data_IF_455588273127
#
_entry.id   IF_455588273127
#
_cell.length_a   1.000
_cell.length_b   1.000
_cell.length_c   1.000
_cell.angle_alpha   90.00
_cell.angle_beta   90.00
_cell.angle_gamma   90.00
#
_symmetry.space_group_name_H-M   'P 1'
#
loop_
_entity.id
_entity.type
_entity.pdbx_description
1 polymer ?
#
# COMPACT_ATOMS: atom_id res chain seq x y z
N UNK A 1 1.56 -14.39 23.66
CA UNK A 1 0.87 -14.31 21.88
C UNK A 1 0.99 -13.99 21.02
N UNK A 2 2.41 -14.19 20.14
CA UNK A 2 3.27 -13.79 19.19
C UNK A 2 2.79 -12.77 18.10
N UNK A 3 1.02 -13.02 18.13
CA UNK A 3 0.34 -12.63 16.92
C UNK A 3 -0.50 -11.15 17.67
N UNK A 4 -0.28 -10.88 18.40
CA UNK A 4 -0.74 -9.55 19.28
C UNK A 4 0.39 -8.35 19.13
N UNK A 5 0.27 -7.17 18.12
CA UNK A 5 0.91 -5.86 18.28
C UNK A 5 1.66 -5.77 19.31
N UNK A 6 2.32 -5.11 19.29
CA UNK A 6 3.00 -4.54 20.62
C UNK A 6 1.76 -3.33 21.08
N UNK A 7 1.22 -3.98 22.23
CA UNK A 7 0.16 -3.23 22.86
C UNK A 7 1.34 -2.16 24.31
N UNK A 8 0.27 -1.42 24.59
CA UNK A 8 0.87 -0.39 25.73
C UNK A 8 0.04 -1.35 26.38
N UNK A 9 0.13 -0.71 28.30
CA UNK A 9 -0.08 -1.62 29.39
C UNK A 9 -1.72 -1.47 28.96
N UNK A 10 -2.26 -2.62 29.27
CA UNK A 10 -3.60 -2.76 29.49
C UNK A 10 -4.18 -3.26 30.79
N UNK A 11 -5.26 -3.05 31.02
CA UNK A 11 -6.35 -3.31 32.43
C UNK A 11 -7.58 -2.99 32.48
N UNK A 12 -8.32 -3.43 33.28
CA UNK A 12 -9.67 -3.22 33.41
C UNK A 12 -10.10 -1.65 33.68
N UNK A 13 -10.63 -1.01 33.00
CA UNK A 13 -11.38 0.30 32.99
C UNK A 13 -12.10 0.38 34.17
N UNK A 14 -11.88 0.91 35.38
CA UNK A 14 -12.77 1.52 36.25
C UNK A 14 -13.79 2.11 36.38
N UNK A 15 -13.42 3.24 36.06
CA UNK A 15 -13.63 4.34 36.03
C UNK A 15 -12.92 5.20 34.77
N UNK A 16 -13.61 5.98 33.87
CA UNK A 16 -13.28 6.64 33.02
C UNK A 16 -13.45 8.47 33.28
N UNK A 17 -12.60 9.36 33.81
CA UNK A 17 -13.33 10.52 34.57
C UNK A 17 -12.12 11.55 32.95
N UNK A 18 -13.34 12.38 31.87
CA UNK A 18 -12.60 13.43 31.14
C UNK A 18 -12.28 14.68 31.96
N UNK A 19 -11.22 14.90 32.27
CA UNK A 19 -10.34 15.58 33.33
C UNK A 19 -10.22 16.86 32.48
N UNK A 20 -9.96 16.79 31.17
CA UNK A 20 -9.63 18.05 30.70
C UNK A 20 -10.19 18.49 29.12
N UNK A 21 -10.14 19.32 28.78
CA UNK A 21 -11.07 19.68 27.12
C UNK A 21 -10.36 18.88 26.03
N UNK A 22 -11.00 17.93 25.49
CA UNK A 22 -10.79 17.36 24.73
C UNK A 22 -10.37 17.75 23.34
N UNK A 23 -9.39 17.96 23.06
CA UNK A 23 -8.75 18.51 21.80
C UNK A 23 -9.14 17.75 20.54
N UNK A 24 -10.62 17.87 20.29
CA UNK A 24 -10.83 17.08 18.94
C UNK A 24 -10.70 17.59 17.96
N UNK A 25 -10.15 17.13 16.83
CA UNK A 25 -10.29 17.46 15.77
C UNK A 25 -11.59 17.61 14.78
N UNK A 26 -11.42 19.14 14.92
CA UNK A 26 -13.28 19.55 14.58
C UNK A 26 -13.54 18.84 12.83
N UNK A 27 -12.19 18.73 12.17
CA UNK A 27 -13.23 18.03 11.00
C UNK A 27 -13.71 16.81 11.30
N UNK A 28 -12.83 15.62 12.28
CA UNK A 28 -13.97 14.62 12.96
C UNK A 28 -15.24 15.07 13.16
N UNK A 29 -15.23 16.04 14.08
CA UNK A 29 -16.31 16.31 15.03
C UNK A 29 -17.22 16.49 13.47
N UNK A 30 -17.09 17.48 12.54
CA UNK A 30 -18.09 17.42 11.85
C UNK A 30 -18.40 16.34 11.15
N UNK A 31 -17.70 15.44 10.85
CA UNK A 31 -18.09 14.06 10.35
C UNK A 31 -19.11 13.40 11.10
N UNK A 32 -18.97 12.99 12.40
CA UNK A 32 -19.30 12.85 13.14
C UNK A 32 -20.80 13.34 13.22
N UNK A 33 -21.05 14.40 13.88
CA UNK A 33 -22.48 14.97 14.01
C UNK A 33 -23.18 15.42 12.69
N UNK A 34 -22.83 14.94 11.42
CA UNK A 34 -23.08 14.74 9.70
C UNK A 34 -24.07 13.04 10.25
N UNK A 35 -25.38 13.00 10.30
CA UNK A 35 -25.70 11.89 10.69
C UNK A 35 -25.85 11.17 9.16
N UNK A 36 -26.07 11.81 7.83
CA UNK A 36 -26.32 11.09 6.86
C UNK A 36 -25.33 11.31 5.76
N UNK A 37 -24.25 11.44 6.37
CA UNK A 37 -22.83 11.03 5.76
C UNK A 37 -22.41 9.73 5.58
N UNK A 38 -22.13 9.11 4.64
CA UNK A 38 -22.07 7.67 4.37
C UNK A 38 -20.58 7.50 4.73
N UNK A 39 -20.39 6.60 5.07
CA UNK A 39 -18.94 6.04 6.35
C UNK A 39 -18.05 6.45 4.87
N UNK A 40 -17.65 6.16 3.56
CA UNK A 40 -16.65 6.36 2.39
C UNK A 40 -16.55 7.53 1.99
N UNK A 41 -17.62 8.54 1.93
CA UNK A 41 -17.76 9.89 1.97
C UNK A 41 -16.78 10.31 2.91
N UNK A 42 -17.12 10.32 3.98
CA UNK A 42 -16.59 10.53 5.27
C UNK A 42 -15.27 10.42 5.07
N UNK A 43 -14.46 9.03 5.08
CA UNK A 43 -13.30 8.87 4.65
C UNK A 43 -12.76 9.90 4.04
N UNK A 44 -13.24 9.81 2.34
CA UNK A 44 -12.96 10.74 1.66
C UNK A 44 -12.83 11.93 1.86
N UNK A 45 -13.75 12.97 2.27
CA UNK A 45 -13.67 14.37 3.07
C UNK A 45 -12.36 14.28 4.08
N UNK A 46 -12.30 13.51 5.24
CA UNK A 46 -11.48 13.56 6.15
C UNK A 46 -9.99 13.55 5.04
N UNK A 47 -9.55 12.69 4.36
CA UNK A 47 -8.52 12.88 4.04
C UNK A 47 -8.46 13.71 3.19
N UNK A 48 -9.27 14.71 2.57
CA UNK A 48 -9.12 15.33 1.09
C UNK A 48 -8.86 16.70 2.74
N UNK A 49 -9.36 16.85 3.28
CA UNK A 49 -9.07 17.56 4.56
C UNK A 49 -7.97 17.76 5.11
N UNK A 50 -7.15 16.82 5.11
CA UNK A 50 -5.69 16.63 5.13
C UNK A 50 -5.59 15.70 7.29
N UNK A 51 -7.35 15.04 7.50
CA UNK A 51 -6.78 14.09 8.81
C UNK A 51 -6.12 13.26 8.69
N UNK A 52 -5.35 12.75 9.64
CA UNK A 52 -4.38 11.86 9.43
C UNK A 52 -5.06 10.61 9.07
N UNK A 53 -4.70 9.62 8.34
CA UNK A 53 -5.27 8.57 8.04
C UNK A 53 -5.49 7.11 9.32
N UNK A 54 -4.34 7.38 10.16
CA UNK A 54 -4.36 6.67 11.63
C UNK A 54 -5.93 7.30 12.61
N UNK A 55 -5.75 8.29 12.59
CA UNK A 55 -7.33 9.01 13.23
C UNK A 55 -8.39 8.78 12.25
N UNK A 56 -8.35 8.64 11.50
CA UNK A 56 -9.63 8.14 10.27
C UNK A 56 -10.02 6.78 10.75
N UNK A 57 -8.95 5.67 10.73
CA UNK A 57 -8.98 4.11 10.91
C UNK A 57 -9.52 4.40 12.56
N UNK A 58 -9.05 4.89 13.52
CA UNK A 58 -9.51 4.82 14.91
C UNK A 58 -10.58 5.46 14.85
N UNK A 59 -11.69 6.70 14.30
CA UNK A 59 -13.08 6.94 14.57
C UNK A 59 -13.41 5.81 12.97
N UNK A 60 -13.35 5.02 12.21
CA UNK A 60 -14.01 3.74 11.79
C UNK A 60 -13.88 3.10 12.90
N UNK A 61 -13.23 2.51 13.09
CA UNK A 61 -12.99 1.20 14.30
C UNK A 61 -14.01 1.52 15.46
N UNK A 62 -13.96 2.71 16.23
CA UNK A 62 -15.19 2.73 17.01
C UNK A 62 -16.29 3.17 16.52
N UNK A 63 -17.10 3.22 14.89
CA UNK A 63 -18.32 3.19 14.89
C UNK A 63 -18.49 5.18 14.75
N UNK A 64 -17.69 6.10 15.15
CA UNK A 64 -18.31 7.10 14.61
C UNK A 64 -18.01 7.78 13.22
N UNK A 65 -17.78 7.20 11.60
CA UNK A 65 -18.15 7.36 10.94
C UNK A 65 -19.46 6.66 10.11
N UNK A 66 -20.17 7.34 9.31
CA UNK A 66 -21.36 7.18 8.46
C UNK A 66 -22.86 7.23 9.19
N UNK A 67 -23.60 7.00 8.37
CA UNK A 67 -25.03 6.87 8.92
C UNK A 67 -25.37 6.73 9.89
N UNK A 68 -26.03 7.73 10.90
CA UNK A 68 -26.55 7.20 12.41
C UNK A 68 -26.67 5.87 12.55
N UNK A 69 -27.82 5.23 11.14
CA UNK A 69 -28.24 3.90 11.47
C UNK A 69 -27.55 2.78 11.13
N UNK A 70 -26.08 3.13 10.74
CA UNK A 70 -25.17 2.10 10.06
C UNK A 70 -23.87 2.13 11.11
N UNK A 71 -23.69 2.81 12.06
CA UNK A 71 -22.74 3.19 12.71
C UNK A 71 -22.59 1.91 13.93
N UNK A 72 -21.41 1.25 13.87
CA UNK A 72 -20.80 0.17 14.53
C UNK A 72 -19.31 -0.16 14.91
N UNK A 73 -19.46 -1.08 15.91
CA UNK A 73 -17.97 -0.99 16.06
C UNK A 73 -17.24 -1.56 14.77
N UNK A 74 -16.31 -1.33 14.29
CA UNK A 74 -15.28 -2.33 13.56
C UNK A 74 -14.16 -2.47 14.25
N UNK A 75 -13.59 -4.04 13.95
CA UNK A 75 -12.67 -4.51 14.06
C UNK A 75 -11.63 -3.93 14.10
N UNK A 76 -9.99 -3.50 14.50
CA UNK A 76 -9.23 -2.41 14.29
C UNK A 76 -8.01 -3.20 12.57
N UNK A 77 -8.34 -4.04 12.38
CA UNK A 77 -7.60 -4.81 11.85
C UNK A 77 -8.47 -4.55 10.21
N UNK A 78 -10.05 -4.60 10.46
CA UNK A 78 -10.57 -3.84 9.33
C UNK A 78 -10.79 -2.78 8.70
N UNK A 79 -11.03 -1.89 9.73
CA UNK A 79 -10.72 -0.64 10.27
C UNK A 79 -9.87 0.08 8.86
N UNK A 80 -8.44 -0.38 9.21
CA UNK A 80 -7.30 -0.24 8.96
C UNK A 80 -7.34 -0.51 7.52
N UNK A 81 -7.64 -1.56 7.15
CA UNK A 81 -7.73 -2.02 5.46
C UNK A 81 -9.05 -1.38 4.37
N UNK A 82 -9.69 -0.63 5.68
CA UNK A 82 -11.12 -0.38 4.64
C UNK A 82 -10.92 0.78 4.25
N UNK A 83 -10.40 1.94 5.43
CA UNK A 83 -9.51 3.20 5.27
C UNK A 83 -8.51 3.39 4.43
N UNK A 84 -7.75 2.13 3.97
CA UNK A 84 -6.53 2.15 3.08
C UNK A 84 -7.41 2.05 1.61
N UNK A 85 -8.27 1.13 1.75
CA UNK A 85 -8.37 0.83 0.38
C UNK A 85 -9.51 2.16 0.14
N UNK A 86 -10.74 2.21 0.57
CA UNK A 86 -11.02 3.89 0.05
C UNK A 86 -10.57 4.99 -0.26
N UNK A 87 -9.34 5.36 0.57
CA UNK A 87 -8.66 6.26 0.40
C UNK A 87 -8.05 6.26 -1.21
N UNK A 88 -7.25 5.00 -1.10
CA UNK A 88 -6.31 4.10 -2.55
C UNK A 88 -7.50 4.24 -3.33
N UNK A 89 -8.64 3.61 -3.31
CA UNK A 89 -9.84 4.04 -4.87
C UNK A 89 -10.12 5.58 -5.06
N UNK A 90 -10.22 6.34 -4.35
CA UNK A 90 -10.17 7.71 -4.56
C UNK A 90 -9.12 8.35 -5.38
N UNK A 91 -7.95 7.81 -4.88
CA UNK A 91 -6.68 8.43 -5.62
C UNK A 91 -6.60 7.86 -6.76
N UNK A 92 -7.13 6.57 -6.76
CA UNK A 92 -6.43 5.79 -8.26
C UNK A 92 -7.50 6.98 -9.59
N UNK A 93 -8.65 7.23 -9.04
CA UNK A 93 -9.22 7.83 -10.29
C UNK A 93 -9.01 8.82 -10.38
N UNK A 94 -8.22 9.46 -9.91
CA UNK A 94 -7.28 11.08 -10.18
C UNK A 94 -5.92 10.38 -10.83
N UNK A 95 -5.28 9.23 -10.13
CA UNK A 95 -3.98 8.77 -11.19
C UNK A 95 -4.44 8.66 -12.59
N UNK A 96 -5.58 8.03 -13.07
CA UNK A 96 -5.70 7.32 -14.32
C UNK A 96 -6.08 8.96 -15.55
N UNK A 97 -6.15 9.86 -14.59
CA UNK A 97 -6.38 11.08 -15.74
C UNK A 97 -4.80 11.86 -15.50
N UNK A 98 -3.94 11.20 -15.10
CA UNK A 98 -2.86 11.92 -15.33
C UNK A 98 -1.66 11.78 -16.10
N UNK A 99 -0.84 12.22 -16.52
CA UNK A 99 0.00 11.83 -17.91
C UNK A 99 0.86 10.35 -17.40
N UNK A 100 1.14 10.34 -18.38
CA UNK A 100 1.99 8.47 -17.75
C UNK A 100 3.62 8.97 -17.72
N UNK A 101 4.08 8.44 -16.56
CA UNK A 101 5.60 8.83 -16.55
C UNK A 101 6.40 8.06 -18.14
N UNK A 102 7.57 9.01 -18.21
CA UNK A 102 7.92 8.69 -19.51
C UNK A 102 9.25 7.90 -19.46
N UNK A 103 9.80 6.99 -18.17
CA UNK A 103 10.57 5.85 -17.90
C UNK A 103 10.50 5.17 -16.16
N UNK A 104 11.44 4.44 -16.86
CA UNK A 104 10.99 3.79 -15.36
C UNK A 104 11.63 4.43 -13.93
N UNK A 105 11.10 4.65 -13.22
CA UNK A 105 10.85 5.07 -11.79
C UNK A 105 11.53 3.86 -10.65
N UNK A 106 12.72 3.79 -10.10
CA UNK A 106 13.00 3.02 -9.34
C UNK A 106 13.29 3.21 -7.69
N UNK A 107 12.33 2.89 -6.66
CA UNK A 107 13.18 3.06 -5.59
C UNK A 107 13.62 1.80 -4.45
N UNK A 108 14.00 2.39 -3.65
CA UNK A 108 14.67 1.10 -2.71
C UNK A 108 14.37 1.48 -1.57
N UNK A 109 14.41 1.13 -0.27
CA UNK A 109 14.78 1.42 1.13
C UNK A 109 15.08 -0.06 1.58
N UNK A 110 16.57 -0.04 2.15
CA UNK A 110 16.42 -1.28 3.33
C UNK A 110 16.58 -0.91 5.01
N UNK A 111 16.00 -1.26 5.58
CA UNK A 111 15.31 -0.69 6.96
C UNK A 111 14.88 -1.93 7.85
N UNK A 112 15.35 -2.44 9.34
CA UNK A 112 15.22 -3.55 10.09
C UNK A 112 14.47 -4.62 9.59
N UNK A 113 15.93 -5.23 8.75
CA UNK A 113 16.41 -6.61 7.91
C UNK A 113 14.64 -6.07 6.77
N UNK A 114 14.40 -5.52 6.40
CA UNK A 114 13.68 -5.39 5.48
C UNK A 114 14.17 -4.92 4.21
N UNK A 115 13.85 -5.08 2.73
CA UNK A 115 14.06 -4.55 1.50
C UNK A 115 12.88 -4.31 1.17
N UNK A 116 12.36 -2.85 0.94
CA UNK A 116 11.90 -2.78 -0.26
C UNK A 116 11.97 -1.90 -1.48
N UNK A 117 10.86 -2.87 -2.48
CA UNK A 117 11.16 -1.96 -3.77
C UNK A 117 9.75 -1.28 -4.14
N UNK A 118 10.02 -0.31 -5.20
CA UNK A 118 8.79 0.10 -5.96
C UNK A 118 9.68 0.54 -7.37
N UNK A 119 9.04 -0.53 -8.42
CA UNK A 119 9.12 0.19 -9.62
C UNK A 119 7.92 0.16 -10.58
N UNK A 120 8.34 1.89 -10.51
CA UNK A 120 6.98 3.01 -11.71
C UNK A 120 7.33 2.74 -13.31
N UNK A 121 6.65 2.19 -13.80
CA UNK A 121 7.04 1.73 -15.20
C UNK A 121 6.15 2.74 -15.72
N UNK A 122 6.58 3.09 -17.36
CA UNK A 122 5.63 4.19 -18.02
C UNK A 122 4.49 3.37 -18.36
N UNK A 123 3.51 2.65 -18.23
CA UNK A 123 2.47 2.47 -18.38
C UNK A 123 1.33 2.98 -17.17
N UNK A 124 0.33 3.03 -18.57
CA UNK A 124 -1.20 3.11 -17.65
C UNK A 124 -1.50 2.18 -16.25
N UNK A 125 -2.08 2.68 -15.53
CA UNK A 125 -2.47 2.31 -13.87
C UNK A 125 -2.54 0.62 -14.06
N UNK A 126 -1.82 0.03 -13.06
CA UNK A 126 -1.93 -1.26 -12.51
C UNK A 126 -0.67 -1.53 -11.71
N UNK A 127 -0.95 -2.41 -10.77
CA UNK A 127 -0.80 -2.15 -9.35
C UNK A 127 -0.39 -3.59 -9.00
N UNK A 128 0.58 -3.99 -8.34
CA UNK A 128 1.07 -5.20 -7.87
C UNK A 128 1.93 -4.82 -6.32
N UNK A 129 1.91 -6.09 -5.41
CA UNK A 129 2.60 -6.09 -4.08
C UNK A 129 2.89 -7.55 -3.85
N UNK A 130 4.14 -7.51 -3.92
CA UNK A 130 4.48 -9.24 -3.17
C UNK A 130 5.75 -9.00 -2.63
N UNK A 131 5.06 -9.73 -1.16
CA UNK A 131 5.75 -9.74 -0.25
C UNK A 131 6.87 -11.56 -0.39
N UNK A 132 8.36 -11.69 -0.08
CA UNK A 132 9.00 -13.04 -0.16
C UNK A 132 9.61 -12.55 1.40
N UNK A 133 9.18 -14.09 2.65
CA UNK A 133 9.24 -14.42 3.93
C UNK A 133 10.35 -15.41 4.03
N UNK A 134 11.64 -14.85 4.07
CA UNK A 134 12.50 -15.70 4.82
C UNK A 134 12.25 -16.75 5.79
N UNK A 135 12.91 -17.69 5.96
CA UNK A 135 13.02 -18.42 6.94
C UNK A 135 13.26 -17.93 8.26
N UNK A 136 12.37 -19.08 9.22
CA UNK A 136 12.52 -18.47 10.55
C UNK A 136 12.21 -16.73 10.85
N UNK A 137 11.02 -16.53 10.02
CA UNK A 137 10.49 -15.05 10.14
C UNK A 137 9.03 -15.36 10.93
N UNK A 138 8.72 -14.17 10.94
CA UNK A 138 6.53 -14.94 11.60
C UNK A 138 5.87 -14.88 11.22
N UNK A 139 6.40 -15.34 9.68
CA UNK A 139 5.31 -15.14 8.92
C UNK A 139 5.58 -16.52 7.84
N UNK A 140 7.25 -16.79 7.99
CA UNK A 140 7.49 -18.39 7.52
C UNK A 140 8.60 -19.04 8.72
N UNK A 141 7.98 -19.38 9.85
CA UNK A 141 8.70 -19.73 10.96
C UNK A 141 8.99 -21.07 10.64
N UNK A 142 8.46 -22.10 10.08
CA UNK A 142 9.04 -23.05 9.99
C UNK A 142 9.07 -24.14 8.61
N UNK A 143 9.69 -23.54 7.49
CA UNK A 143 10.03 -23.58 6.06
C UNK A 143 11.39 -23.23 6.06
N UNK A 144 12.30 -24.54 5.57
CA UNK A 144 13.75 -24.03 5.17
C UNK A 144 13.53 -22.80 3.46
N UNK A 145 12.75 -22.58 2.82
CA UNK A 145 12.85 -22.13 1.64
C UNK A 145 11.66 -20.73 1.87
N UNK A 146 12.27 -20.12 0.55
CA UNK A 146 11.44 -18.75 1.25
C UNK A 146 10.36 -18.58 0.46
N UNK A 147 9.51 -17.83 1.17
CA UNK A 147 7.78 -18.16 0.60
C UNK A 147 7.40 -16.59 0.10
N UNK A 148 6.58 -16.73 -0.60
CA UNK A 148 6.38 -15.60 -0.95
C UNK A 148 4.65 -15.51 -1.25
N UNK A 149 3.79 -14.48 -0.99
CA UNK A 149 2.52 -13.92 -1.01
C UNK A 149 2.27 -12.32 -1.81
N UNK A 150 1.24 -12.63 -3.10
CA UNK A 150 1.03 -11.26 -3.32
C UNK A 150 0.33 -11.04 -4.09
N UNK A 151 -0.04 -10.02 -5.06
CA UNK A 151 -1.25 -9.73 -5.53
C UNK A 151 -1.40 -8.88 -6.60
N UNK A 152 -1.82 -8.56 -7.65
CA UNK A 152 -2.48 -7.56 -8.80
C UNK A 152 -3.44 -7.65 -9.09
N UNK A 153 -3.50 -5.73 -9.60
CA UNK A 153 -4.90 -5.66 -10.17
C UNK A 153 -4.21 -4.66 -11.49
N UNK A 154 -5.38 -4.82 -12.50
CA UNK A 154 -5.08 -3.94 -13.50
C UNK A 154 -5.97 -2.91 -13.82
N UNK A 155 -5.64 -2.12 -14.88
CA UNK A 155 -6.65 -1.29 -15.24
C UNK A 155 -8.27 -0.85 -13.95
N UNK A 156 -8.80 -2.27 -14.33
CA UNK A 156 -10.25 -2.32 -13.50
C UNK A 156 -10.29 -2.16 -12.33
N UNK A 157 -9.38 -2.66 -11.43
CA UNK A 157 -8.87 -2.56 -10.11
C UNK A 157 -9.63 -4.26 -10.00
N UNK A 158 -9.89 -4.82 -8.49
CA UNK A 158 -10.25 -5.79 -8.06
C UNK A 158 -11.41 -5.75 -7.61
N UNK A 159 -12.38 -7.01 -7.14
CA UNK A 159 -13.61 -7.07 -6.99
C UNK A 159 -13.27 -7.96 -5.52
N UNK A 160 -12.50 -8.82 -5.75
CA UNK A 160 -12.14 -9.81 -4.56
C UNK A 160 -10.66 -9.48 -3.72
N UNK A 161 -10.76 -9.50 -2.41
CA UNK A 161 -9.95 -9.15 -1.62
C UNK A 161 -8.33 -9.75 -1.81
N UNK A 162 -7.65 -8.61 -1.62
CA UNK A 162 -6.01 -9.11 -1.97
C UNK A 162 -5.41 -10.24 -0.89
N UNK A 163 -4.59 -11.02 -1.29
CA UNK A 163 -3.81 -11.79 -0.50
C UNK A 163 -2.09 -10.74 -0.89
N UNK A 164 -1.28 -10.82 0.40
CA UNK A 164 -1.47 -11.22 1.68
C UNK A 164 -2.30 -10.18 2.61
N UNK A 165 -3.54 -9.76 2.02
CA UNK A 165 -4.28 -8.77 2.61
C UNK A 165 -3.78 -7.43 3.27
N UNK A 166 -3.80 -6.98 4.60
CA UNK A 166 -3.96 -5.47 4.63
C UNK A 166 -2.41 -4.76 4.06
N UNK A 167 -1.00 -5.55 4.15
CA UNK A 167 -0.06 -5.24 3.63
C UNK A 167 -0.68 -4.38 2.24
N UNK A 168 -1.03 -5.37 1.49
CA UNK A 168 -1.48 -5.16 -0.14
C UNK A 168 -2.27 -3.42 -0.04
N UNK A 169 -3.21 -3.23 0.13
CA UNK A 169 -4.10 -1.80 1.02
C UNK A 169 -2.81 -0.95 1.36
N UNK A 170 -2.10 -1.02 2.32
CA UNK A 170 -1.16 -0.14 2.70
C UNK A 170 -0.17 0.07 2.13
N UNK A 171 0.33 -0.69 1.11
CA UNK A 171 1.73 -0.41 0.11
C UNK A 171 1.03 0.50 -1.09
N UNK A 172 -0.48 -0.13 -1.66
CA UNK A 172 -1.26 0.65 -2.58
C UNK A 172 -1.35 2.13 -1.73
N UNK A 173 -1.87 2.30 -0.84
CA UNK A 173 -2.23 3.75 -0.34
C UNK A 173 -0.86 4.57 -0.63
N UNK A 174 0.31 4.01 0.04
CA UNK A 174 1.55 4.66 -0.24
C UNK A 174 1.65 5.39 -1.73
N UNK A 175 1.60 4.25 -2.84
CA UNK A 175 2.19 4.71 -3.93
C UNK A 175 1.29 5.51 -4.36
N UNK A 176 0.08 5.50 -4.12
CA UNK A 176 -0.87 6.29 -4.87
C UNK A 176 -1.02 7.70 -4.30
N UNK A 177 -0.81 7.77 -3.43
CA UNK A 177 -0.18 9.02 -2.74
C UNK A 177 1.03 9.89 -3.60
N UNK A 178 1.75 9.29 -3.58
CA UNK A 178 3.39 9.47 -4.16
C UNK A 178 2.85 9.87 -5.84
N UNK A 179 1.80 9.26 -6.80
CA UNK A 179 1.78 9.43 -7.89
C UNK A 179 1.18 10.51 -7.76
N UNK A 180 0.18 10.88 -7.17
CA UNK A 180 -0.96 11.97 -7.03
C UNK A 180 -0.43 12.83 -6.55
N UNK A 181 0.75 12.85 -5.86
CA UNK A 181 1.77 13.76 -6.01
C UNK A 181 2.55 14.68 -6.73
N UNK A 182 3.35 13.97 -7.30
CA UNK A 182 3.91 13.88 -8.81
C UNK A 182 2.77 14.07 -10.23
N UNK A 183 1.51 13.98 -10.05
CA UNK A 183 0.54 13.90 -10.77
C UNK A 183 0.95 13.52 -12.21
N UNK A 184 1.10 11.84 -11.71
CA UNK A 184 1.87 11.15 -12.91
C UNK A 184 1.22 10.12 -12.58
N UNK A 185 0.56 9.34 -13.90
CA UNK A 185 0.37 7.57 -13.80
C UNK A 185 1.35 6.68 -13.90
N UNK A 186 1.28 5.83 -13.59
CA UNK A 186 2.67 4.47 -14.12
C UNK A 186 1.45 3.03 -13.53
N UNK A 187 2.43 2.03 -14.38
CA UNK A 187 2.43 0.66 -13.57
C UNK A 187 3.09 0.51 -12.66
N UNK A 188 2.48 0.06 -11.16
CA UNK A 188 3.11 0.42 -9.69
C UNK A 188 3.15 -1.05 -9.52
N UNK A 189 5.17 -1.60 -9.52
CA UNK A 189 5.20 -2.63 -8.47
C UNK A 189 5.95 -2.82 -7.59
N UNK A 190 5.73 -3.16 -6.65
CA UNK A 190 6.37 -2.96 -5.49
C UNK A 190 6.41 -4.55 -4.81
N UNK A 191 7.42 -4.30 -4.98
CA UNK A 191 8.40 -6.16 -3.77
C UNK A 191 9.02 -5.65 -2.19
N UNK A 192 8.87 -6.70 -1.87
CA UNK A 192 9.57 -6.57 -0.12
C UNK A 192 9.81 -7.39 0.27
N UNK A 193 11.82 -8.13 0.65
CA UNK A 193 11.73 -9.10 1.63
C UNK A 193 11.58 -8.83 2.92
N UNK A 194 11.93 -9.61 3.19
CA UNK A 194 11.60 -9.86 4.74
C UNK A 194 12.59 -11.13 5.12
N UNK A 195 13.83 -10.58 6.41
CA UNK A 195 15.07 -11.51 6.43
C UNK A 195 14.60 -12.12 7.55
N UNK A 196 15.22 -12.89 7.80
CA UNK A 196 15.16 -13.61 9.10
C UNK A 196 15.84 -12.86 10.14
N UNK A 197 14.95 -13.26 11.55
CA UNK A 197 14.95 -12.74 12.40
C UNK A 197 14.18 -11.01 12.38
N UNK A 198 13.62 -10.91 11.53
CA UNK A 198 12.41 -9.81 11.60
C UNK A 198 11.91 -10.42 12.62
N UNK A 199 11.34 -10.35 13.36
CA UNK A 199 10.11 -11.21 14.43
C UNK A 199 8.86 -10.43 15.39
N UNK A 200 8.73 -9.04 14.36
CA UNK A 200 7.95 -8.33 15.14
C UNK A 200 6.51 -8.16 14.59
N UNK A 201 5.34 -8.48 14.95
CA UNK A 201 4.15 -8.31 14.39
C UNK A 201 3.73 -6.46 14.70
N UNK A 202 4.16 -5.52 14.03
CA UNK A 202 4.50 -3.99 13.78
C UNK A 202 3.25 -4.06 13.31
N UNK A 203 2.59 -4.38 12.10
CA UNK A 203 1.46 -4.68 11.20
C UNK A 203 1.76 -4.02 10.39
N UNK A 204 0.64 -3.62 9.63
CA UNK A 204 0.42 -3.20 8.35
C UNK A 204 0.78 -1.63 8.29
N UNK A 205 1.14 -0.71 9.16
CA UNK A 205 1.62 0.25 9.30
C UNK A 205 2.99 0.32 9.04
N UNK A 206 3.78 -0.23 9.52
CA UNK A 206 5.32 -0.35 9.19
C UNK A 206 5.11 -0.24 7.49
N UNK A 207 4.66 -1.46 6.54
CA UNK A 207 4.91 -1.36 5.50
C UNK A 207 4.33 0.30 4.90
N UNK A 208 3.15 1.00 5.16
CA UNK A 208 2.86 2.14 4.82
C UNK A 208 3.73 2.95 4.81
N UNK A 209 4.31 2.86 6.18
CA UNK A 209 5.02 4.68 6.25
C UNK A 209 6.43 4.29 5.81
N UNK A 210 7.08 2.95 6.03
CA UNK A 210 8.54 2.57 5.30
C UNK A 210 8.29 3.11 3.59
N UNK A 211 7.32 2.38 2.96
CA UNK A 211 6.97 2.82 1.72
C UNK A 211 7.29 4.63 1.21
N UNK A 212 5.93 5.18 2.13
CA UNK A 212 6.16 6.47 2.19
C UNK A 212 7.86 7.12 2.39
N UNK A 213 8.43 6.64 3.34
CA UNK A 213 9.70 7.17 3.64
C UNK A 213 10.32 6.92 2.21
N UNK A 214 10.44 5.90 1.44
CA UNK A 214 11.13 5.26 0.18
C UNK A 214 10.29 6.49 -0.46
N UNK A 215 9.36 6.90 -0.99
CA UNK A 215 9.30 7.68 -1.67
C UNK A 215 9.08 9.06 -1.38
N UNK A 216 9.83 9.44 -0.50
CA UNK A 216 10.47 10.67 -0.51
C UNK A 216 12.11 10.84 -0.98
N UNK A 217 12.58 9.60 -0.64
CA UNK A 217 14.02 9.97 -1.41
C UNK A 217 14.20 9.98 -3.44
N UNK A 218 14.88 10.54 -3.92
CA UNK A 218 14.99 10.59 -5.32
C UNK A 218 15.11 9.31 -5.80
N UNK A 219 14.04 8.65 -7.24
CA UNK A 219 14.17 7.93 -7.88
C UNK A 219 15.48 7.28 -8.26
N UNK A 220 15.66 6.23 -8.58
CA UNK A 220 16.99 5.88 -9.83
C UNK A 220 16.20 6.24 -11.03
N UNK A 221 16.72 6.42 -12.29
CA UNK A 221 15.73 6.38 -13.44
C UNK A 221 16.54 5.53 -14.47
N UNK A 222 15.47 4.45 -15.34
CA UNK A 222 16.27 3.85 -16.38
C UNK A 222 15.60 3.84 -17.51
N UNK A 223 15.73 3.45 -18.61
CA UNK A 223 14.89 3.33 -20.21
C UNK A 223 14.38 2.10 -20.39
N UNK A 224 15.06 0.67 -19.91
CA UNK A 224 14.07 -0.02 -20.19
C UNK A 224 13.63 -1.21 -19.08
N UNK A 225 12.97 -1.90 -18.72
CA UNK A 225 12.82 -2.91 -17.90
C UNK A 225 13.49 -4.02 -17.42
N UNK A 226 14.83 -4.01 -18.93
CA UNK A 226 15.92 -5.07 -18.47
C UNK A 226 17.08 -4.45 -17.47
N UNK A 227 17.23 -3.23 -18.11
CA UNK A 227 18.09 -2.12 -16.96
C UNK A 227 17.76 -2.27 -15.26
N UNK A 228 16.45 -1.80 -15.47
CA UNK A 228 15.87 -2.36 -13.93
C UNK A 228 16.24 -3.39 -13.25
N UNK A 229 15.99 -4.89 -13.93
CA UNK A 229 15.93 -6.00 -13.56
C UNK A 229 17.63 -6.17 -13.10
N UNK A 230 18.40 -5.99 -13.79
CA UNK A 230 19.75 -5.78 -13.56
C UNK A 230 19.85 -5.13 -12.57
N UNK A 231 20.07 -3.93 -12.44
CA UNK A 231 19.79 -3.19 -11.21
C UNK A 231 19.39 -3.54 -10.38
N UNK A 232 18.49 -4.47 -9.72
CA UNK A 232 17.94 -4.59 -8.86
C UNK A 232 18.85 -6.49 -8.25
N UNK A 233 19.13 -7.27 -9.31
CA UNK A 233 20.15 -8.06 -9.04
C UNK A 233 21.25 -7.61 -7.68
N UNK A 234 21.88 -6.27 -7.91
CA UNK A 234 22.49 -5.83 -6.52
C UNK A 234 21.98 -5.43 -5.53
N UNK A 235 20.63 -5.72 -5.57
CA UNK A 235 19.55 -4.81 -4.50
C UNK A 235 19.23 -5.88 -3.70
N UNK A 236 18.71 -6.94 -4.22
CA UNK A 236 17.86 -7.96 -3.84
C UNK A 236 18.44 -8.92 -3.38
N UNK A 237 18.54 -10.26 -2.12
CA UNK A 237 18.70 -11.20 -2.31
C UNK A 237 18.67 -12.54 -2.82
N UNK A 238 16.81 -12.57 -2.68
CA UNK A 238 16.62 -13.40 -3.82
C UNK A 238 17.20 -13.34 -5.25
N UNK A 239 17.35 -14.75 -6.04
CA UNK A 239 17.59 -14.04 -7.76
C UNK A 239 16.71 -13.22 -8.28
N UNK A 240 16.74 -12.61 -8.80
CA UNK A 240 15.88 -11.58 -10.07
C UNK A 240 14.93 -12.53 -11.13
N UNK A 241 15.26 -14.11 -11.26
CA UNK A 241 14.95 -14.84 -12.19
C UNK A 241 13.45 -15.17 -11.31
N UNK A 242 13.26 -15.16 -10.39
CA UNK A 242 12.31 -15.45 -9.28
C UNK A 242 11.61 -15.45 -9.17
N UNK A 243 11.72 -13.55 -8.50
CA UNK A 243 11.20 -12.68 -8.34
C UNK A 243 10.27 -11.97 -9.86
N UNK A 244 10.88 -12.97 -11.34
CA UNK A 244 10.33 -12.62 -12.30
C UNK A 244 9.37 -13.48 -12.75
N UNK A 245 9.80 -14.67 -12.49
CA UNK A 245 8.15 -16.00 -12.49
C UNK A 245 7.30 -15.35 -11.48
N UNK A 246 7.95 -14.82 -9.99
CA UNK A 246 6.22 -14.31 -9.60
C UNK A 246 5.37 -13.29 -9.93
N UNK A 247 6.02 -11.85 -10.70
CA UNK A 247 5.69 -11.21 -10.48
C UNK A 247 4.88 -11.13 -12.19
N UNK A 248 3.14 -11.09 -11.88
CA UNK A 248 2.79 -11.21 -13.03
C UNK A 248 3.25 -9.53 -14.07
N UNK A 249 3.15 -8.40 -13.43
CA UNK A 249 3.43 -7.23 -14.20
C UNK A 249 4.65 -7.41 -14.71
N UNK A 250 6.01 -7.54 -14.03
CA UNK A 250 7.07 -7.71 -15.08
C UNK A 250 6.76 -8.41 -15.55
N UNK A 251 6.54 -9.67 -15.79
CA UNK A 251 6.49 -10.62 -16.92
C UNK A 251 5.19 -9.96 -18.42
N UNK A 252 4.13 -9.16 -17.72
CA UNK A 252 3.34 -8.49 -18.73
C UNK A 252 4.25 -7.08 -19.44
N UNK A 253 5.64 -6.89 -19.10
CA UNK A 253 6.33 -5.77 -19.04
C UNK A 253 7.49 -6.24 -20.34
N UNK A 254 7.85 -7.45 -20.15
CA UNK A 254 8.90 -8.33 -21.30
C UNK A 254 8.66 -8.56 -21.77
N UNK A 255 6.89 -9.61 -22.07
CA UNK A 255 6.57 -10.11 -22.93
C UNK A 255 5.71 -9.49 -23.86
N UNK A 256 4.72 -8.82 -23.11
CA UNK A 256 3.49 -7.63 -23.76
C UNK A 256 4.29 -6.76 -24.68
N UNK A 257 4.60 -7.19 -26.25
CA UNK A 257 4.58 -5.52 -27.19
C UNK A 257 3.71 -4.95 -27.07
N UNK A 258 3.93 -3.78 -27.38
CA UNK A 258 2.80 -2.40 -27.08
C UNK A 258 2.17 -2.35 -28.62
N UNK A 259 1.10 -2.25 -28.81
CA UNK A 259 0.60 -1.98 -29.77
C UNK A 259 1.20 -0.72 -30.89
N UNK A 260 1.93 -0.04 -30.10
CA UNK A 260 2.48 0.90 -30.57
C UNK A 260 3.50 0.75 -31.41
N UNK A 261 4.20 -0.40 -31.79
CA UNK A 261 5.49 -1.17 -32.16
C UNK A 261 4.62 -1.21 -33.62
N UNK A 262 3.52 -1.88 -33.98
CA UNK A 262 2.82 -1.59 -35.10
C UNK A 262 2.22 -0.73 -36.54
N UNK A 263 2.31 0.41 -35.14
CA UNK A 263 1.87 1.85 -35.67
C UNK A 263 2.92 2.15 -36.27
N UNK A 264 4.38 2.21 -35.91
CA UNK A 264 5.52 2.73 -36.55
C UNK A 264 5.94 1.95 -37.69
N UNK A 265 5.39 0.62 -38.01
CA UNK A 265 5.45 0.21 -39.28
C UNK A 265 4.14 0.47 -40.31
N UNK A 266 3.31 0.79 -40.24
CA UNK A 266 2.55 1.48 -41.12
C UNK A 266 2.39 3.44 -41.57
N UNK A 267 3.61 3.93 -41.08
CA UNK A 267 3.96 4.52 -41.68
C UNK A 267 5.34 4.76 -42.61
N UNK A 268 4.68 3.65 -43.81
CA UNK A 268 5.13 3.51 -45.20
C UNK A 268 4.79 3.99 -45.84
#
# INVERSE_FOLDING_TARGET
>A
DERVPPLGPSGVLREFRITSNIYVNRKLEKAYYDTDLKALEAIRWLYSNGVPVTLIQRALSVGALGTARWRRLVPTRWAITAVDDAISRYLIKKIKEYPIVNKFLVFHRKVFKNTFIAIIAPRRWSYEWIEAWFPQTTWNPSHDEVEFGGDYEGISGRTTYAEPGGCYYAARLAVTEYLCRVRRQGTAILWREIYTGFNLPIGVWFVRENLRAMFKSQPRVFDSITEVLEYLKGVLTIDIGTWVRQSKLVRDLLFQETLSKYFKGLRK
#
